data_IF_462666297823
#
_entry.id   IF_462666297823
#
_cell.length_a   1.000
_cell.length_b   1.000
_cell.length_c   1.000
_cell.angle_alpha   90.00
_cell.angle_beta   90.00
_cell.angle_gamma   90.00
#
_symmetry.space_group_name_H-M   'P 1'
#
loop_
_entity.id
_entity.type
_entity.pdbx_description
1 polymer ?
#
# COMPACT_ATOMS: atom_id res chain seq x y z
N UNK A 1 -4.33 3.71 6.35
CA UNK A 1 -3.73 4.41 5.14
C UNK A 1 -4.19 5.35 4.49
N UNK A 2 -3.48 6.21 4.24
CA UNK A 2 -3.84 7.89 3.84
C UNK A 2 -3.59 8.08 2.30
N UNK A 3 -4.32 7.94 1.05
CA UNK A 3 -3.66 8.30 0.06
C UNK A 3 -4.43 9.70 -0.22
N UNK A 4 -3.34 10.25 -1.46
CA UNK A 4 -3.56 11.72 -1.84
C UNK A 4 -4.08 11.99 -3.49
N UNK A 5 -4.85 12.64 -3.34
CA UNK A 5 -5.22 13.16 -4.37
C UNK A 5 -4.13 13.77 -5.13
N UNK A 6 -3.60 13.12 -7.31
CA UNK A 6 -2.11 13.64 -7.69
C UNK A 6 -2.88 14.38 -8.73
N UNK A 7 -4.33 14.63 -8.95
CA UNK A 7 -4.91 15.71 -9.65
C UNK A 7 -4.28 17.23 -9.02
N UNK A 8 -3.65 17.87 -10.12
CA UNK A 8 -3.33 19.38 -10.07
C UNK A 8 -3.63 20.39 -9.19
N UNK A 9 -5.54 20.04 -8.53
CA UNK A 9 -6.13 20.99 -8.11
C UNK A 9 -6.73 20.42 -6.76
N UNK A 10 -6.42 19.62 -6.26
CA UNK A 10 -7.05 19.01 -5.30
C UNK A 10 -6.02 18.59 -4.45
N UNK A 11 -6.19 18.81 -2.50
CA UNK A 11 -5.30 18.94 -1.54
C UNK A 11 -6.18 17.55 -0.45
N UNK A 12 -7.05 17.07 -1.35
CA UNK A 12 -7.83 16.26 -0.41
C UNK A 12 -7.13 14.73 -0.33
N UNK A 13 -7.59 14.18 0.79
CA UNK A 13 -7.06 13.10 1.86
C UNK A 13 -7.80 12.41 1.64
N UNK A 14 -7.72 10.57 1.29
CA UNK A 14 -8.50 9.73 1.95
C UNK A 14 -8.20 8.53 2.46
N UNK A 15 -8.87 8.35 3.55
CA UNK A 15 -8.18 7.50 4.70
C UNK A 15 -8.86 5.88 3.88
N UNK A 16 -8.34 4.79 4.28
CA UNK A 16 -8.54 3.82 3.68
C UNK A 16 -8.35 3.09 5.08
N UNK A 17 -9.36 2.53 5.71
CA UNK A 17 -9.29 1.59 7.39
C UNK A 17 -9.63 0.02 6.04
N UNK A 18 -8.94 -0.85 6.91
CA UNK A 18 -8.93 -2.17 6.24
C UNK A 18 -10.06 -2.55 5.64
N UNK A 19 -11.57 -2.12 5.70
CA UNK A 19 -12.46 -2.92 5.19
C UNK A 19 -13.44 -1.43 4.78
N UNK A 20 -13.06 -0.08 4.74
CA UNK A 20 -14.05 1.39 4.78
C UNK A 20 -13.16 1.96 4.26
N UNK A 21 -13.92 2.53 2.92
CA UNK A 21 -13.29 3.73 2.43
C UNK A 21 -13.92 5.14 3.34
N UNK A 22 -13.44 5.65 3.93
CA UNK A 22 -13.84 7.26 4.68
C UNK A 22 -13.79 8.10 3.41
N UNK A 23 -14.33 8.58 2.77
CA UNK A 23 -13.84 10.09 2.12
C UNK A 23 -13.96 11.27 3.54
N UNK A 24 -12.94 12.03 3.08
CA UNK A 24 -12.27 13.10 3.57
C UNK A 24 -13.54 14.05 3.35
N UNK A 25 -13.59 15.58 4.08
CA UNK A 25 -14.39 16.33 3.48
C UNK A 25 -14.34 17.22 2.29
N UNK A 26 -13.91 16.84 1.33
CA UNK A 26 -13.51 17.39 0.29
C UNK A 26 -14.09 16.83 -1.42
N UNK A 27 -14.75 17.79 -1.89
CA UNK A 27 -14.91 17.72 -2.92
C UNK A 27 -14.35 17.14 -4.13
N UNK A 28 -13.95 15.84 -4.93
CA UNK A 28 -13.70 15.75 -5.87
C UNK A 28 -14.48 15.90 -7.04
N UNK A 29 -13.94 16.68 -7.94
CA UNK A 29 -14.42 16.84 -9.43
C UNK A 29 -14.83 15.58 -10.62
N UNK A 30 -13.57 14.75 -10.07
CA UNK A 30 -13.36 13.42 -11.19
C UNK A 30 -13.97 12.35 -9.82
N UNK A 31 -14.34 10.98 -10.69
CA UNK A 31 -14.34 9.98 -9.79
C UNK A 31 -13.06 9.10 -9.54
N UNK A 32 -13.02 8.42 -8.72
CA UNK A 32 -11.83 8.04 -8.28
C UNK A 32 -11.49 6.49 -9.21
N UNK A 33 -10.66 6.40 -10.12
CA UNK A 33 -10.51 5.33 -11.22
C UNK A 33 -10.33 4.28 -9.99
N UNK A 34 -10.92 3.08 -10.06
CA UNK A 34 -11.68 2.10 -9.18
C UNK A 34 -10.21 1.17 -9.24
N UNK A 35 -9.81 0.92 -10.84
CA UNK A 35 -8.94 -0.08 -10.79
C UNK A 35 -8.03 0.32 -10.60
N UNK A 36 -7.33 1.81 -10.61
CA UNK A 36 -6.30 2.31 -9.68
C UNK A 36 -5.92 2.50 -8.58
N UNK A 37 -7.85 2.57 -7.81
CA UNK A 37 -8.00 2.41 -6.12
C UNK A 37 -7.76 0.58 -5.52
N UNK A 38 -8.36 -0.01 -6.54
CA UNK A 38 -7.89 -1.48 -5.94
C UNK A 38 -6.49 -1.97 -6.20
N UNK A 39 -5.96 -1.33 -7.15
CA UNK A 39 -4.31 -1.83 -7.36
C UNK A 39 -3.53 -1.47 -6.50
N UNK A 40 -3.44 0.17 -5.93
CA UNK A 40 -3.36 0.40 -4.50
C UNK A 40 -3.59 -0.42 -3.16
N UNK A 41 -4.97 -0.93 -3.10
CA UNK A 41 -5.19 -1.45 -1.99
C UNK A 41 -4.57 -3.02 -2.24
N UNK A 42 -4.49 -3.33 -2.91
CA UNK A 42 -3.60 -4.88 -2.94
C UNK A 42 -1.75 -4.88 -2.45
N UNK A 43 -1.85 -3.38 -3.19
CA UNK A 43 -0.10 -3.13 -2.99
C UNK A 43 0.07 -2.81 -1.59
N UNK A 44 -0.87 -2.43 -0.93
CA UNK A 44 -1.28 -2.04 0.54
C UNK A 44 -0.87 -3.11 1.38
N UNK A 45 -1.38 -4.29 1.02
CA UNK A 45 -1.85 -5.61 1.46
C UNK A 45 -0.18 -6.47 1.59
N UNK A 46 0.16 -6.51 0.49
CA UNK A 46 1.50 -7.04 -0.05
C UNK A 46 2.57 -6.42 0.84
N UNK A 47 2.39 -4.89 1.12
CA UNK A 47 3.86 -4.32 1.86
C UNK A 47 3.49 -4.76 3.94
N UNK A 48 2.06 -4.96 4.55
CA UNK A 48 2.09 -4.89 5.33
C UNK A 48 1.90 -6.71 5.69
N UNK A 49 1.92 -7.46 4.90
CA UNK A 49 2.49 -8.74 4.81
C UNK A 49 3.79 -8.95 4.67
N UNK A 50 4.58 -8.06 4.20
CA UNK A 50 5.96 -7.88 3.82
C UNK A 50 6.43 -7.79 5.24
N UNK A 51 5.82 -6.78 6.04
CA UNK A 51 6.11 -6.20 7.49
C UNK A 51 6.10 -7.51 8.57
N UNK A 52 5.02 -8.30 8.52
CA UNK A 52 4.49 -9.07 9.38
C UNK A 52 5.25 -10.33 9.24
N UNK A 53 5.65 -10.84 8.18
CA UNK A 53 6.21 -11.70 8.31
C UNK A 53 7.57 -11.81 7.26
N UNK A 54 8.33 -13.21 7.21
CA UNK A 54 10.02 -13.59 7.02
C UNK A 54 10.19 -13.98 5.56
N UNK A 55 8.74 -14.16 4.46
CA UNK A 55 8.16 -14.63 3.71
C UNK A 55 9.42 -14.44 1.96
N UNK A 56 10.02 -14.52 1.38
CA UNK A 56 9.93 -13.72 0.19
C UNK A 56 9.49 -13.40 -0.69
N UNK A 57 9.57 -11.79 -0.98
CA UNK A 57 8.42 -11.06 -2.13
C UNK A 57 8.20 -11.98 -2.43
N UNK A 58 8.59 -13.50 -3.39
CA UNK A 58 8.23 -13.94 -4.45
C UNK A 58 6.64 -14.68 -4.03
N UNK A 59 6.94 -15.23 -2.73
CA UNK A 59 6.06 -16.13 -2.21
C UNK A 59 4.61 -15.01 -1.88
N UNK A 60 5.19 -13.71 -1.23
CA UNK A 60 3.89 -12.72 -0.61
C UNK A 60 2.94 -12.64 -2.34
N UNK A 61 3.71 -12.36 -3.57
CA UNK A 61 3.49 -11.88 -4.88
C UNK A 61 2.25 -13.38 -4.84
N UNK A 62 3.18 -14.13 -5.20
CA UNK A 62 2.15 -15.48 -5.67
C UNK A 62 0.67 -16.11 -4.65
N UNK A 63 1.15 -15.41 -3.90
CA UNK A 63 -0.17 -15.87 -2.65
C UNK A 63 -0.94 -14.50 -2.75
N UNK A 64 -0.91 -13.57 -3.16
CA UNK A 64 -1.82 -12.52 -3.36
C UNK A 64 -2.88 -12.61 -5.08
N UNK A 65 -4.10 -12.68 -3.81
CA UNK A 65 -5.17 -12.44 -4.99
C UNK A 65 -4.96 -11.27 -5.79
N UNK A 66 -5.08 -11.32 -7.39
CA UNK A 66 -5.16 -9.62 -7.98
C UNK A 66 -6.49 -10.11 -8.74
N UNK A 67 -7.61 -9.08 -8.35
CA UNK A 67 -8.87 -9.04 -9.48
C UNK A 67 -8.46 -8.94 -10.83
N UNK A 68 -9.18 -9.68 -11.69
CA UNK A 68 -8.91 -9.57 -13.38
C UNK A 68 -8.59 -8.11 -13.67
N UNK A 69 -10.01 -7.40 -13.30
CA UNK A 69 -9.82 -5.81 -13.66
C UNK A 69 -9.36 -5.06 -13.32
N UNK A 70 -8.04 -5.49 -12.45
CA UNK A 70 -6.87 -4.39 -11.49
C UNK A 70 -6.13 -5.03 -12.36
N UNK A 71 -5.38 -5.80 -12.93
CA UNK A 71 -4.03 -6.34 -13.51
C UNK A 71 -3.59 -5.31 -14.14
N UNK A 72 -4.21 -4.47 -15.65
CA UNK A 72 -3.36 -3.71 -15.81
C UNK A 72 -3.21 -2.20 -15.04
N UNK A 73 -3.96 -1.99 -13.76
CA UNK A 73 -3.64 -0.75 -13.26
C UNK A 73 -2.16 -1.45 -12.63
N UNK A 74 -1.75 -2.20 -11.97
CA UNK A 74 -0.66 -2.95 -11.02
C UNK A 74 0.49 -2.59 -11.30
N UNK A 75 1.45 -2.49 -10.58
CA UNK A 75 2.93 -1.55 -10.77
C UNK A 75 3.60 -3.36 -11.21
N UNK A 76 4.72 -2.93 -11.92
CA UNK A 76 5.50 -3.92 -12.04
C UNK A 76 5.69 -4.99 -10.96
N UNK A 77 5.85 -6.55 -11.76
CA UNK A 77 6.56 -7.17 -10.12
C UNK A 77 7.96 -6.64 -10.14
N UNK A 78 8.54 -6.13 -10.49
CA UNK A 78 9.85 -6.07 -10.04
C UNK A 78 10.21 -4.82 -9.08
N UNK A 79 9.08 -3.89 -9.72
CA UNK A 79 8.86 -2.97 -8.78
C UNK A 79 8.17 -2.71 -7.49
N UNK A 80 7.07 -3.79 -7.41
CA UNK A 80 6.48 -4.66 -6.53
C UNK A 80 7.59 -5.15 -5.06
N UNK A 81 8.45 -6.14 -5.62
CA UNK A 81 9.57 -7.12 -5.04
C UNK A 81 10.47 -5.38 -4.08
N UNK A 82 10.99 -4.99 -5.29
CA UNK A 82 11.61 -3.80 -4.89
C UNK A 82 11.51 -2.78 -3.53
N UNK A 83 9.75 -2.83 -3.29
CA UNK A 83 9.32 -1.99 -2.62
C UNK A 83 9.02 -2.72 -1.06
N UNK A 84 9.22 -4.12 -1.55
CA UNK A 84 8.97 -5.33 -0.19
C UNK A 84 9.74 -5.06 0.34
N UNK A 85 11.18 -5.20 -0.58
CA UNK A 85 12.47 -5.30 -0.04
C UNK A 85 12.97 -4.37 0.84
N UNK A 86 12.56 -2.74 0.20
CA UNK A 86 12.96 -1.61 0.93
C UNK A 86 12.47 -1.17 2.70
N UNK A 87 10.90 -1.81 2.20
CA UNK A 87 10.12 -1.71 3.43
C UNK A 87 10.91 -2.48 4.60
N UNK A 88 10.95 -3.77 4.46
CA UNK A 88 11.82 -4.58 5.03
C UNK A 88 13.01 -3.99 6.07
N UNK A 89 13.73 -3.88 4.64
CA UNK A 89 14.98 -3.02 4.69
C UNK A 89 15.16 -1.49 6.44
N UNK A 90 13.66 -0.73 5.44
CA UNK A 90 13.69 0.28 6.55
C UNK A 90 13.05 0.04 8.10
N UNK A 91 12.54 -1.23 8.17
CA UNK A 91 11.80 -2.05 9.67
C UNK A 91 13.08 -2.70 10.58
N UNK A 92 13.67 -3.29 9.80
CA UNK A 92 15.11 -4.07 10.19
C UNK A 92 16.24 -2.69 10.55
N UNK A 93 16.43 -1.49 9.88
CA UNK A 93 16.99 -0.50 10.19
C UNK A 93 16.25 0.21 11.08
N UNK A 94 15.29 0.45 11.84
CA UNK A 94 14.78 1.16 13.14
C UNK A 94 15.54 0.62 14.28
N UNK A 95 16.37 1.62 15.07
CA UNK A 95 16.98 1.24 15.69
C UNK A 95 15.97 0.70 17.05
N UNK A 96 16.13 -0.55 17.43
CA UNK A 96 15.32 -0.79 18.48
C UNK A 96 15.51 0.22 20.47
N UNK A 97 14.27 0.84 19.98
CA UNK A 97 14.58 2.11 21.30
C UNK A 97 15.04 0.49 22.60
N UNK A 98 15.76 0.34 23.01
CA UNK A 98 16.11 -0.40 24.15
C UNK A 98 15.97 0.69 25.16
N UNK A 99 14.65 0.77 25.53
CA UNK A 99 14.46 1.52 27.02
C UNK A 99 15.13 0.58 27.85
N UNK A 100 16.44 1.01 28.40
CA UNK A 100 16.89 0.48 29.23
C UNK A 100 15.63 0.63 30.58
N UNK A 101 15.57 -0.84 30.63
CA UNK A 101 14.38 -1.08 32.07
C UNK A 101 15.57 -1.24 33.38
N UNK A 102 15.56 -0.18 34.53
CA UNK A 102 16.46 -0.19 35.30
C UNK A 102 17.96 -0.09 35.51
#
# INVERSE_FOLDING_TARGET
MYLRCTEHHFKSRMIIKSESITKGPSDHSHVADASKLHARIVVANMKNEAIHTQQLPQQIISATQIPAGVVGAMPSVTSIKNTLRRIRKRNDCVPTDQKSLS
#
